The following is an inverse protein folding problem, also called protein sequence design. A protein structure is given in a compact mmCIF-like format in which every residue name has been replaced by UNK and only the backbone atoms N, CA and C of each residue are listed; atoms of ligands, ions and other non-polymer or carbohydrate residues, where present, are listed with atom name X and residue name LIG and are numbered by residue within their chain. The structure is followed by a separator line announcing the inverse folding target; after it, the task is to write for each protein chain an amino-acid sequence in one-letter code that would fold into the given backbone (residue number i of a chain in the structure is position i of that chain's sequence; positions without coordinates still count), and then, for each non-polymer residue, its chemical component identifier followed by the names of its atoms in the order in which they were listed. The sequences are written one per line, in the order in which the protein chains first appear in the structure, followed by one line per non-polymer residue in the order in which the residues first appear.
data_IF_916486948445
#
_entry.id   IF_916486948445
#
_cell.length_a   1.000
_cell.length_b   1.000
_cell.length_c   1.000
_cell.angle_alpha   90.00
_cell.angle_beta   90.00
_cell.angle_gamma   90.00
#
_symmetry.space_group_name_H-M   'P 1'
#
loop_
_entity.id
_entity.type
_entity.pdbx_description
1 polymer ?
#
# COMPACT_ATOMS: atom_id res chain seq x y z
N UNK A 1 -14.75 28.45 -38.42
CA UNK A 1 -14.70 29.02 -36.92
C UNK A 1 -14.47 27.92 -35.72
N UNK A 2 -15.48 27.12 -36.06
CA UNK A 2 -16.16 25.71 -35.43
C UNK A 2 -15.39 24.86 -35.39
N UNK A 3 -14.37 24.38 -36.35
CA UNK A 3 -13.93 23.05 -36.83
C UNK A 3 -12.40 23.43 -36.04
N UNK A 4 -11.75 24.89 -35.97
CA UNK A 4 -10.91 24.98 -34.63
C UNK A 4 -10.91 25.50 -33.15
N UNK A 5 -12.50 25.04 -33.14
CA UNK A 5 -12.59 24.85 -31.23
C UNK A 5 -12.90 23.38 -31.17
N UNK A 6 -13.11 22.77 -32.21
CA UNK A 6 -13.03 21.00 -32.13
C UNK A 6 -11.78 20.63 -31.85
N UNK A 7 -11.01 20.91 -32.88
CA UNK A 7 -9.23 20.85 -32.77
C UNK A 7 -8.65 21.21 -31.34
N UNK A 8 -9.20 22.37 -30.86
CA UNK A 8 -8.69 22.71 -29.93
C UNK A 8 -9.21 22.16 -28.22
N UNK A 9 -10.04 21.51 -28.73
CA UNK A 9 -10.77 20.59 -27.48
C UNK A 9 -10.16 19.09 -27.24
N UNK A 10 -9.99 18.75 -28.76
CA UNK A 10 -9.23 17.13 -28.66
C UNK A 10 -7.80 17.29 -28.44
N UNK A 11 -7.21 18.45 -28.59
CA UNK A 11 -6.05 18.31 -28.41
C UNK A 11 -5.87 18.24 -26.62
N UNK A 12 -6.45 19.15 -26.23
CA UNK A 12 -6.62 19.68 -24.66
C UNK A 12 -6.46 18.07 -24.22
N UNK A 13 -8.15 17.48 -24.57
CA UNK A 13 -8.07 16.42 -23.59
C UNK A 13 -7.32 15.44 -24.40
N UNK A 14 -6.51 15.36 -25.23
CA UNK A 14 -5.28 14.16 -25.23
C UNK A 14 -4.03 14.61 -24.76
N UNK A 15 -3.65 16.02 -24.69
CA UNK A 15 -2.86 16.26 -23.49
C UNK A 15 -2.80 15.85 -21.84
N UNK A 16 -5.04 16.02 -21.71
CA UNK A 16 -4.53 16.12 -20.18
C UNK A 16 -4.64 14.01 -20.39
N UNK A 17 -5.17 13.33 -20.97
CA UNK A 17 -4.79 11.48 -20.84
C UNK A 17 -3.40 11.49 -20.89
N UNK A 18 -2.46 11.67 -21.99
CA UNK A 18 -1.22 11.88 -21.42
C UNK A 18 -0.98 11.88 -20.00
N UNK A 19 -1.16 12.84 -19.19
CA UNK A 19 -0.68 13.94 -18.18
C UNK A 19 -0.99 12.28 -17.03
N UNK A 20 -2.32 11.85 -17.09
CA UNK A 20 -3.09 11.42 -16.51
C UNK A 20 -2.52 9.75 -16.56
N UNK A 21 -2.21 9.13 -17.18
CA UNK A 21 -1.71 7.78 -18.00
C UNK A 21 0.42 8.38 -16.99
N UNK A 22 0.96 9.12 -17.11
CA UNK A 22 1.74 9.55 -15.97
C UNK A 22 1.97 9.61 -14.86
N UNK A 23 0.85 10.07 -14.32
CA UNK A 23 0.45 10.10 -12.70
C UNK A 23 0.03 9.51 -11.84
N UNK A 24 -0.73 8.30 -12.83
CA UNK A 24 -1.12 7.01 -11.99
C UNK A 24 -0.55 6.20 -12.56
N UNK A 25 0.61 5.98 -12.81
CA UNK A 25 1.39 5.00 -12.66
C UNK A 25 2.37 5.56 -11.47
N UNK A 26 2.82 6.45 -10.94
CA UNK A 26 3.70 6.84 -10.40
C UNK A 26 3.12 7.11 -9.11
N UNK A 27 1.52 7.12 -8.86
CA UNK A 27 0.68 6.85 -7.62
C UNK A 27 0.70 5.09 -7.37
N UNK A 28 0.90 4.46 -8.13
CA UNK A 28 0.38 2.69 -8.12
C UNK A 28 2.04 2.11 -7.35
N UNK A 29 3.32 2.94 -8.27
CA UNK A 29 4.61 2.73 -7.69
C UNK A 29 4.59 2.60 -6.41
N UNK A 30 4.14 4.10 -5.84
CA UNK A 30 4.66 4.53 -4.82
C UNK A 30 4.00 3.97 -3.84
N UNK A 31 2.52 3.10 -4.05
CA UNK A 31 1.85 2.06 -3.25
C UNK A 31 2.64 0.93 -2.77
N UNK A 32 2.60 0.46 -3.72
CA UNK A 32 3.63 -0.95 -4.06
C UNK A 32 4.50 -0.57 -2.79
N UNK A 33 5.67 0.03 -2.91
CA UNK A 33 6.71 0.35 -2.57
C UNK A 33 6.81 0.51 -1.04
N UNK A 34 5.49 1.67 -0.67
CA UNK A 34 5.21 1.76 1.11
C UNK A 34 4.85 -0.24 1.48
N UNK A 35 4.04 -0.45 0.76
CA UNK A 35 3.34 -1.85 1.02
C UNK A 35 4.57 -2.75 0.98
N UNK A 36 5.39 -3.11 0.07
CA UNK A 36 6.61 -3.61 0.27
C UNK A 36 7.47 -3.16 1.37
N UNK A 37 7.46 -1.71 1.78
CA UNK A 37 8.56 -1.49 2.84
C UNK A 37 7.63 -2.32 4.58
N UNK A 38 6.45 -2.26 4.50
CA UNK A 38 5.50 -2.16 5.65
C UNK A 38 5.65 -3.80 5.57
N UNK A 39 5.34 -4.68 4.67
CA UNK A 39 5.58 -6.15 4.69
C UNK A 39 6.47 -6.89 4.97
N UNK A 40 7.89 -6.21 4.75
CA UNK A 40 9.18 -6.74 5.10
C UNK A 40 10.14 -6.79 6.09
N UNK A 41 8.88 -5.31 6.84
CA UNK A 41 9.77 -5.68 8.57
C UNK A 41 9.35 -6.44 9.19
N UNK A 42 10.13 -7.04 10.05
CA UNK A 42 10.35 -8.24 10.91
C UNK A 42 8.67 -7.69 12.24
N UNK A 43 8.37 -8.55 12.97
CA UNK A 43 7.10 -8.13 13.82
C UNK A 43 7.78 -7.02 14.70
N UNK A 44 7.76 -6.77 15.66
CA UNK A 44 7.63 -5.39 16.62
C UNK A 44 6.77 -5.85 18.03
N UNK A 45 7.10 -5.91 18.85
CA UNK A 45 6.68 -6.63 20.20
C UNK A 45 5.94 -4.80 20.42
N UNK A 46 6.97 -4.16 20.42
CA UNK A 46 7.05 -2.37 20.71
C UNK A 46 7.19 -2.38 22.28
N UNK A 47 7.33 -1.56 23.20
CA UNK A 47 8.02 -0.80 24.06
C UNK A 47 7.05 -1.02 25.66
N UNK A 48 5.88 -1.45 25.40
CA UNK A 48 4.57 -1.67 26.81
C UNK A 48 4.88 -2.84 26.98
N UNK A 49 3.78 -3.43 28.26
CA UNK A 49 4.07 -4.94 28.71
C UNK A 49 2.54 -5.46 28.09
N UNK A 50 2.20 -4.80 27.04
CA UNK A 50 0.57 -5.78 26.76
C UNK A 50 1.08 -7.19 26.01
N UNK A 51 0.21 -7.75 26.10
CA UNK A 51 -0.03 -9.14 25.23
C UNK A 51 -1.06 -9.58 24.17
N UNK A 52 -1.03 -8.53 23.42
CA UNK A 52 -2.68 -8.76 22.15
C UNK A 52 -1.90 -9.37 21.08
N UNK A 53 -2.71 -10.76 20.89
CA UNK A 53 -2.18 -11.14 19.70
C UNK A 53 -2.92 -10.26 18.03
N UNK A 54 -2.17 -10.50 17.74
CA UNK A 54 -2.68 -9.98 16.29
C UNK A 54 -1.58 -10.55 15.25
N UNK A 55 -1.47 -10.23 13.57
CA UNK A 55 -1.15 -11.19 13.10
C UNK A 55 -0.05 -9.90 12.34
N UNK A 56 1.33 -10.39 11.64
CA UNK A 56 2.24 -9.98 10.88
C UNK A 56 2.92 -10.57 9.72
N UNK A 57 2.66 -9.88 8.61
CA UNK A 57 3.39 -10.55 7.09
C UNK A 57 4.84 -11.49 7.09
N UNK A 58 4.95 -12.74 7.18
CA UNK A 58 6.82 -13.05 6.52
C UNK A 58 6.39 -13.45 5.34
N UNK A 59 7.73 -12.49 5.08
CA UNK A 59 8.44 -12.53 3.61
C UNK A 59 9.00 -13.89 3.08
N UNK A 60 9.54 -14.72 3.97
CA UNK A 60 10.06 -15.87 3.69
C UNK A 60 9.13 -16.76 3.89
N UNK A 61 7.78 -16.87 4.18
CA UNK A 61 7.03 -18.30 4.18
C UNK A 61 6.07 -17.48 3.24
N UNK A 62 5.25 -16.24 2.94
CA UNK A 62 4.66 -15.62 2.45
C UNK A 62 3.42 -16.26 3.24
N UNK A 63 3.70 -15.83 3.92
CA UNK A 63 2.08 -16.26 4.85
C UNK A 63 2.27 -14.98 5.98
N UNK A 64 0.61 -14.77 6.46
CA UNK A 64 0.75 -14.21 7.68
C UNK A 64 0.55 -15.24 8.94
N UNK A 65 1.38 -14.41 9.78
CA UNK A 65 1.61 -15.55 11.05
C UNK A 65 1.18 -14.70 12.72
N UNK A 66 0.68 -15.21 13.50
CA UNK A 66 0.48 -14.88 15.15
C UNK A 66 1.74 -14.07 15.36
N UNK A 67 1.56 -12.53 15.95
CA UNK A 67 2.64 -12.59 16.84
C UNK A 67 2.11 -11.92 18.27
N UNK A 68 2.76 -11.84 19.67
CA UNK A 68 2.47 -10.58 20.74
C UNK A 68 2.75 -9.42 20.67
N UNK A 69 1.80 -8.42 20.26
CA UNK A 69 1.81 -6.71 20.52
C UNK A 69 1.39 -6.77 21.91
N UNK A 70 2.57 -5.56 22.44
CA UNK A 70 3.09 -4.55 23.97
C UNK A 70 1.57 -3.88 23.67
N UNK A 71 0.72 -3.40 22.88
CA UNK A 71 -0.01 -2.46 23.02
C UNK A 71 -0.06 -0.94 22.98
N UNK A 72 1.97 -0.77 22.41
CA UNK A 72 2.13 0.76 22.33
C UNK A 72 3.40 0.58 21.27
N UNK A 73 3.86 1.10 20.16
CA UNK A 73 5.11 1.39 19.55
C UNK A 73 4.96 0.50 18.91
N UNK A 74 6.05 -0.41 18.22
CA UNK A 74 6.79 -1.05 17.49
C UNK A 74 6.52 -0.63 15.88
N UNK A 75 6.02 -1.38 15.23
CA UNK A 75 5.23 -1.22 13.34
C UNK A 75 4.57 -1.07 13.10
N UNK A 76 4.50 -1.10 11.43
CA UNK A 76 3.06 -1.33 10.48
C UNK A 76 2.87 -2.73 10.24
N UNK A 77 3.68 -3.41 10.46
CA UNK A 77 3.94 -5.37 9.81
C UNK A 77 2.79 -5.33 10.89
N UNK A 78 1.63 -5.36 11.37
CA UNK A 78 0.53 -5.52 12.33
C UNK A 78 -0.77 -5.35 12.32
N UNK A 79 -1.51 -6.38 11.69
CA UNK A 79 -3.16 -6.29 11.82
C UNK A 79 -3.84 -7.15 12.38
N UNK A 80 -4.60 -7.01 12.16
CA UNK A 80 -5.98 -7.48 13.59
C UNK A 80 -6.37 -8.39 12.98
N UNK A 81 -6.54 -9.18 11.60
CA UNK A 81 -7.06 -10.29 11.24
C UNK A 81 -5.77 -11.29 9.98
N UNK A 82 -5.97 -12.31 9.81
CA UNK A 82 -5.36 -12.36 8.49
C UNK A 82 -5.95 -12.28 7.60
N UNK A 83 -6.59 -12.46 6.74
CA UNK A 83 -7.23 -11.49 5.91
C UNK A 83 -7.02 -10.19 5.65
N UNK A 84 -6.73 -9.33 6.60
CA UNK A 84 -6.33 -7.78 6.22
C UNK A 84 -5.08 -7.80 5.82
N UNK A 85 -4.18 -8.81 7.07
CA UNK A 85 -2.56 -9.30 6.61
C UNK A 85 -2.39 -9.69 4.96
N UNK A 86 -3.07 -10.49 4.61
CA UNK A 86 -3.38 -11.00 3.79
C UNK A 86 -3.60 -10.36 2.42
N UNK A 87 -4.49 -9.60 2.39
CA UNK A 87 -4.76 -8.46 1.65
C UNK A 87 -3.90 -7.56 1.00
N UNK A 88 -3.24 -7.27 2.43
CA UNK A 88 -2.14 -5.53 2.16
C UNK A 88 -1.36 -6.05 1.90
N UNK A 89 -0.31 -7.43 1.76
CA UNK A 89 1.05 -7.91 1.92
C UNK A 89 1.09 -9.00 0.68
N UNK A 90 0.03 -9.10 -0.19
CA UNK A 90 0.39 -10.33 -1.04
C UNK A 90 -0.96 -9.80 -2.10
N UNK A 91 -0.69 -8.78 -2.34
CA UNK A 91 -1.82 -8.07 -3.37
C UNK A 91 -1.41 -7.24 -3.96
#
# INVERSE_FOLDING_TARGET
MFWMRLVVVYLAASLVYAKKEASEDVSDKLEKKKRFAICSMRPAYGNCGGHRLLFNYNIYRNECQLFVYSNCGGNQNRFHSNEQCMSYCNG
#
